data_IF_427842545825
#
_entry.id   IF_427842545825
#
_cell.length_a   1.000
_cell.length_b   1.000
_cell.length_c   1.000
_cell.angle_alpha   90.00
_cell.angle_beta   90.00
_cell.angle_gamma   90.00
#
_symmetry.space_group_name_H-M   'P 1'
#
loop_
_entity.id
_entity.type
_entity.pdbx_description
1 polymer ?
#
# COMPACT_ATOMS: atom_id res chain seq x y z
N UNK A 1 3.98 -22.06 -30.77
CA UNK A 1 3.25 -20.81 -29.90
C UNK A 1 2.98 -19.47 -31.31
N UNK A 2 1.95 -18.76 -30.65
CA UNK A 2 1.52 -18.17 -31.42
C UNK A 2 2.26 -16.68 -31.52
N UNK A 3 2.68 -16.67 -29.89
CA UNK A 3 3.83 -15.28 -29.31
C UNK A 3 4.91 -15.26 -29.95
N UNK A 4 5.64 -16.05 -30.74
CA UNK A 4 6.81 -16.10 -31.23
C UNK A 4 7.04 -15.70 -32.98
N UNK A 5 7.12 -16.48 -33.90
CA UNK A 5 7.19 -15.78 -35.20
C UNK A 5 5.92 -15.18 -35.78
N UNK A 6 5.04 -16.12 -35.08
CA UNK A 6 3.66 -15.37 -35.95
C UNK A 6 3.34 -13.87 -35.29
N UNK A 7 3.65 -13.21 -34.13
CA UNK A 7 3.69 -11.92 -33.74
C UNK A 7 4.64 -11.20 -34.64
N UNK A 8 5.90 -11.50 -34.40
CA UNK A 8 6.89 -11.18 -35.13
C UNK A 8 6.07 -10.45 -36.80
N UNK A 9 5.78 -11.81 -37.33
CA UNK A 9 5.31 -11.20 -38.59
C UNK A 9 4.02 -10.60 -38.48
N UNK A 10 3.31 -10.09 -37.77
CA UNK A 10 2.12 -9.40 -37.60
C UNK A 10 2.65 -8.01 -37.16
N UNK A 11 3.31 -7.46 -36.31
CA UNK A 11 3.81 -6.54 -36.30
C UNK A 11 4.68 -5.77 -36.90
N UNK A 12 4.95 -6.64 -37.90
CA UNK A 12 5.71 -5.65 -38.89
C UNK A 12 5.12 -4.79 -40.02
N UNK A 13 4.21 -5.60 -39.74
CA UNK A 13 2.42 -4.88 -40.87
C UNK A 13 1.98 -3.72 -40.37
N UNK A 14 2.29 -3.07 -39.30
CA UNK A 14 1.34 -2.12 -38.41
C UNK A 14 2.16 -0.67 -39.59
N UNK A 15 1.19 0.32 -39.21
CA UNK A 15 1.74 1.20 -39.59
C UNK A 15 2.72 2.03 -38.98
N UNK A 16 1.98 2.08 -37.32
CA UNK A 16 3.10 2.11 -36.66
C UNK A 16 4.05 1.63 -36.00
N UNK A 17 5.68 2.28 -36.31
CA UNK A 17 6.57 0.87 -35.67
C UNK A 17 6.57 0.60 -34.65
N UNK A 18 6.59 -1.17 -34.71
CA UNK A 18 6.42 -1.72 -33.53
C UNK A 18 7.34 -2.61 -33.26
N UNK A 19 8.27 -2.82 -32.09
CA UNK A 19 9.71 -3.89 -32.17
C UNK A 19 9.14 -4.65 -31.36
N UNK A 20 9.60 -5.78 -31.33
CA UNK A 20 9.29 -6.87 -30.30
C UNK A 20 10.70 -7.52 -29.54
N UNK A 21 10.89 -7.20 -28.01
CA UNK A 21 11.87 -7.10 -27.87
C UNK A 21 11.92 -8.55 -26.84
N UNK A 22 13.23 -9.78 -27.18
CA UNK A 22 12.75 -10.63 -26.97
C UNK A 22 13.76 -10.92 -24.90
N UNK A 23 13.53 -11.51 -24.22
CA UNK A 23 14.26 -12.05 -23.26
C UNK A 23 14.48 -13.43 -23.35
N UNK A 24 16.14 -13.71 -22.95
CA UNK A 24 16.12 -15.10 -23.00
C UNK A 24 16.10 -16.01 -22.31
N UNK A 25 15.81 -15.58 -20.97
CA UNK A 25 15.21 -16.17 -20.10
C UNK A 25 13.89 -15.37 -18.96
N UNK A 26 13.21 -16.38 -18.46
CA UNK A 26 12.31 -15.31 -18.02
C UNK A 26 12.64 -14.87 -16.43
N UNK A 27 12.80 -13.53 -16.77
CA UNK A 27 13.38 -12.76 -16.33
C UNK A 27 12.54 -11.84 -14.81
N UNK A 28 11.48 -11.88 -15.04
CA UNK A 28 10.31 -11.02 -14.47
C UNK A 28 9.74 -9.73 -15.30
N UNK A 29 8.78 -8.84 -14.73
CA UNK A 29 8.20 -7.67 -15.06
C UNK A 29 9.40 -7.01 -15.24
N UNK A 30 9.99 -6.33 -13.80
CA UNK A 30 11.07 -5.30 -13.31
C UNK A 30 11.76 -5.50 -14.50
N UNK A 31 13.11 -6.27 -14.77
CA UNK A 31 14.54 -7.04 -15.81
C UNK A 31 13.38 -6.39 -17.05
N UNK A 32 11.94 -6.72 -17.77
CA UNK A 32 11.63 -7.11 -18.63
C UNK A 32 11.34 -5.52 -19.38
N UNK A 33 10.90 -4.21 -18.01
CA UNK A 33 10.61 -3.12 -18.05
C UNK A 33 11.95 -1.95 -18.43
N UNK A 34 13.21 -2.73 -17.50
CA UNK A 34 14.50 -2.08 -17.86
C UNK A 34 15.33 -2.47 -19.05
N UNK A 35 14.97 -3.42 -19.84
CA UNK A 35 15.10 -3.51 -21.41
C UNK A 35 14.27 -3.26 -22.27
N UNK A 36 13.05 -3.16 -21.71
CA UNK A 36 12.08 -1.83 -22.71
C UNK A 36 12.61 -0.37 -22.31
N UNK A 37 12.71 -0.34 -21.27
CA UNK A 37 13.26 1.48 -21.30
C UNK A 37 14.43 1.36 -21.87
N UNK A 38 15.58 0.69 -21.57
CA UNK A 38 16.71 0.96 -22.63
C UNK A 38 17.01 1.14 -23.92
N UNK A 39 16.22 0.09 -24.60
CA UNK A 39 15.70 0.38 -25.66
C UNK A 39 14.83 1.57 -26.40
N UNK A 40 14.76 2.27 -25.41
CA UNK A 40 13.48 3.55 -25.85
C UNK A 40 14.25 4.72 -26.84
N UNK A 41 13.62 5.68 -27.46
CA UNK A 41 14.35 6.58 -28.03
C UNK A 41 13.11 7.81 -27.47
N UNK A 42 12.30 7.65 -27.40
CA UNK A 42 11.54 8.77 -27.03
C UNK A 42 11.74 9.61 -25.64
N UNK A 43 11.25 11.24 -25.73
CA UNK A 43 11.64 11.61 -24.86
C UNK A 43 10.75 11.00 -23.10
N UNK A 44 9.47 10.59 -23.33
CA UNK A 44 8.69 9.81 -22.55
C UNK A 44 8.71 8.59 -22.32
N UNK A 45 8.67 7.66 -21.34
CA UNK A 45 8.46 6.59 -21.65
C UNK A 45 7.10 6.29 -20.99
N UNK A 46 6.43 5.84 -21.67
CA UNK A 46 4.99 5.30 -21.18
C UNK A 46 5.03 4.06 -21.01
N UNK A 47 4.67 3.17 -20.05
CA UNK A 47 4.64 1.73 -19.69
C UNK A 47 2.76 1.72 -19.55
N UNK A 48 2.61 0.42 -20.02
CA UNK A 48 1.25 -0.40 -20.31
C UNK A 48 1.26 -1.60 -19.73
N UNK A 49 0.49 -2.43 -19.50
CA UNK A 49 0.09 -3.56 -19.32
C UNK A 49 -0.85 -4.39 -20.43
N UNK A 50 -0.07 -5.87 -20.97
CA UNK A 50 -0.22 -6.28 -22.19
C UNK A 50 -1.70 -6.40 -22.64
N UNK A 51 -2.96 -5.68 -21.52
CA UNK A 51 -4.47 -6.12 -21.37
C UNK A 51 -4.79 -5.01 -21.14
N UNK A 52 -4.45 -4.02 -21.78
CA UNK A 52 -5.24 -2.24 -21.43
C UNK A 52 -5.60 -1.98 -22.80
N UNK A 53 -6.68 -1.03 -22.77
CA UNK A 53 -7.49 0.00 -23.74
C UNK A 53 -7.18 1.06 -23.29
N UNK A 54 -7.26 1.84 -24.55
CA UNK A 54 -6.71 3.48 -24.31
C UNK A 54 -7.78 3.98 -24.44
N UNK A 55 -8.54 5.24 -23.65
CA UNK A 55 -9.44 5.60 -23.95
C UNK A 55 -9.05 7.15 -25.33
N UNK A 56 -9.95 7.81 -25.71
CA UNK A 56 -9.69 9.02 -26.69
C UNK A 56 -8.54 9.78 -25.62
N UNK A 57 -7.53 10.26 -26.66
CA UNK A 57 -7.14 11.88 -25.64
C UNK A 57 -6.43 11.48 -24.09
N UNK A 58 -6.26 10.03 -23.92
CA UNK A 58 -5.60 9.62 -23.40
C UNK A 58 -4.14 9.94 -22.42
N UNK A 59 -3.29 10.38 -23.60
CA UNK A 59 -1.71 10.16 -23.90
C UNK A 59 -1.61 11.83 -23.37
N UNK A 60 -2.23 12.50 -24.25
CA UNK A 60 -1.73 14.82 -24.11
C UNK A 60 -2.13 15.08 -22.92
N UNK A 61 -3.01 14.63 -21.99
CA UNK A 61 -3.16 15.31 -20.61
C UNK A 61 -1.59 14.82 -19.22
N UNK A 62 -1.48 13.43 -19.62
CA UNK A 62 -0.22 12.96 -19.27
C UNK A 62 1.50 13.41 -20.05
N UNK A 63 1.55 13.64 -21.28
CA UNK A 63 2.88 14.25 -21.63
C UNK A 63 2.24 16.10 -21.09
N UNK A 64 0.98 16.62 -21.41
CA UNK A 64 1.59 17.75 -20.60
C UNK A 64 2.16 18.31 -19.11
N UNK A 65 1.55 17.35 -18.19
CA UNK A 65 2.01 17.10 -16.66
C UNK A 65 3.56 17.04 -16.96
N UNK A 66 4.12 16.34 -17.46
CA UNK A 66 5.71 16.20 -17.45
C UNK A 66 6.28 17.25 -18.17
N UNK A 67 5.62 17.78 -19.44
CA UNK A 67 6.40 19.07 -19.96
C UNK A 67 6.21 20.00 -18.80
N UNK A 68 5.73 20.32 -18.24
CA UNK A 68 5.02 21.36 -17.17
C UNK A 68 6.27 21.30 -16.18
N UNK A 69 7.08 19.91 -15.44
CA UNK A 69 7.55 19.60 -14.73
C UNK A 69 7.97 17.95 -15.40
N UNK A 70 9.53 18.11 -15.38
CA UNK A 70 9.83 16.92 -15.95
C UNK A 70 9.95 15.66 -14.87
N UNK A 71 10.62 16.20 -13.70
CA UNK A 71 10.35 15.43 -12.45
C UNK A 71 9.32 14.86 -12.03
N UNK A 72 7.53 15.10 -12.58
CA UNK A 72 6.63 14.56 -12.16
C UNK A 72 6.13 13.36 -13.68
N UNK A 73 6.09 12.41 -12.28
CA UNK A 73 5.46 11.17 -12.63
C UNK A 73 4.41 10.78 -12.63
N UNK A 74 3.29 10.34 -13.80
CA UNK A 74 1.93 10.63 -13.88
C UNK A 74 1.27 8.95 -14.51
N UNK A 75 -0.29 8.90 -13.54
CA UNK A 75 -0.69 8.04 -13.65
C UNK A 75 -2.03 8.08 -14.48
N UNK A 76 -2.36 7.57 -15.72
CA UNK A 76 -3.99 7.72 -15.89
C UNK A 76 -5.13 7.32 -14.78
N UNK A 77 -6.22 7.56 -14.55
CA UNK A 77 -7.28 6.91 -13.94
C UNK A 77 -7.01 5.69 -14.75
N UNK A 78 -7.18 4.26 -14.13
CA UNK A 78 -7.30 2.98 -14.30
C UNK A 78 -8.59 2.18 -14.29
N UNK A 79 -9.77 2.20 -15.56
CA UNK A 79 -10.52 1.84 -15.33
C UNK A 79 -10.40 0.68 -15.86
N UNK A 80 -11.97 -0.29 -15.26
CA UNK A 80 -12.25 -1.64 -15.30
C UNK A 80 -12.67 -2.20 -16.76
N UNK A 81 -11.95 -3.20 -16.81
CA UNK A 81 -12.62 -4.34 -17.99
C UNK A 81 -12.63 -5.27 -17.24
N UNK A 82 -13.91 -5.68 -17.41
CA UNK A 82 -14.62 -6.91 -16.93
C UNK A 82 -13.60 -8.11 -17.09
N UNK A 83 -13.01 -9.42 -16.57
CA UNK A 83 -12.47 -10.09 -17.34
C UNK A 83 -13.33 -11.31 -17.66
N UNK A 84 -14.48 -11.31 -17.23
CA UNK A 84 -15.68 -12.49 -17.57
C UNK A 84 -16.31 -11.53 -18.70
N UNK A 85 -16.65 -10.34 -19.25
CA UNK A 85 -17.84 -9.99 -20.14
C UNK A 85 -17.18 -8.90 -20.96
N UNK A 86 -15.76 -8.23 -20.88
CA UNK A 86 -15.00 -7.50 -21.51
C UNK A 86 -15.65 -6.35 -21.23
N UNK A 87 -16.23 -5.82 -20.27
CA UNK A 87 -17.74 -4.48 -20.47
C UNK A 87 -16.06 -3.89 -19.81
N UNK A 88 -16.42 -2.16 -20.36
CA UNK A 88 -15.52 -1.04 -20.18
C UNK A 88 -16.10 -0.23 -19.30
N UNK A 89 -15.98 -0.06 -17.61
CA UNK A 89 -16.49 0.45 -16.38
C UNK A 89 -15.27 1.61 -16.15
N UNK A 90 -15.99 2.81 -16.23
CA UNK A 90 -14.87 4.19 -15.81
C UNK A 90 -15.18 4.00 -14.41
N UNK A 91 -13.46 4.16 -14.03
CA UNK A 91 -12.63 4.45 -12.58
C UNK A 91 -13.45 5.62 -11.70
N UNK A 92 -12.92 5.61 -10.48
CA UNK A 92 -13.14 6.63 -10.00
C UNK A 92 -11.94 7.42 -9.65
N UNK A 93 -12.15 9.01 -10.07
CA UNK A 93 -11.58 10.31 -10.15
C UNK A 93 -11.09 10.87 -8.78
N UNK A 94 -12.18 9.72 -7.69
CA UNK A 94 -11.68 9.59 -6.23
C UNK A 94 -11.52 8.97 -5.68
N UNK A 95 -10.81 8.19 -5.81
CA UNK A 95 -9.82 7.29 -5.79
C UNK A 95 -8.12 7.51 -5.75
N UNK A 96 -6.85 7.37 -4.88
CA UNK A 96 -5.89 7.62 -5.13
C UNK A 96 -5.25 6.31 -4.50
N UNK A 97 -4.15 5.92 -5.19
CA UNK A 97 -3.32 5.09 -4.36
C UNK A 97 -2.27 5.00 -2.85
N UNK A 98 -2.34 4.24 -2.61
CA UNK A 98 -1.95 3.96 -0.84
C UNK A 98 -1.26 2.75 -0.74
N UNK A 99 -0.90 2.50 0.35
CA UNK A 99 -0.10 1.36 0.74
C UNK A 99 -1.04 1.37 2.50
N UNK A 100 -1.21 -0.33 2.67
CA UNK A 100 -1.07 -0.75 4.16
C UNK A 100 0.18 -1.26 4.98
N UNK A 101 -0.12 -1.25 6.13
CA UNK A 101 1.84 -1.24 6.57
C UNK A 101 2.80 -2.54 6.74
N UNK A 102 1.06 -3.15 5.60
CA UNK A 102 1.93 -4.85 5.00
C UNK A 102 2.66 -4.93 3.85
N UNK A 103 2.72 -3.59 3.13
CA UNK A 103 2.93 -3.11 2.29
C UNK A 103 2.61 -3.51 0.74
N UNK A 104 1.40 -3.72 1.16
CA UNK A 104 0.49 -3.67 0.07
C UNK A 104 0.26 -2.12 -0.77
N UNK A 105 -0.24 -2.61 -2.36
CA UNK A 105 -1.16 -1.32 -3.10
C UNK A 105 -2.32 -1.53 -2.54
N UNK A 106 -2.98 -0.41 -2.19
CA UNK A 106 -4.51 -0.34 -1.79
C UNK A 106 -5.00 1.25 -2.54
N UNK A 107 -6.45 1.05 -2.62
CA UNK A 107 -7.10 2.50 -3.70
C UNK A 107 -7.55 2.61 -2.14
N UNK A 108 -7.83 3.73 -1.85
CA UNK A 108 -8.35 4.70 -0.76
C UNK A 108 -9.14 6.03 -1.65
N UNK A 109 -10.20 6.23 -0.82
CA UNK A 109 -11.10 7.80 -1.29
C UNK A 109 -9.85 8.52 -0.80
N UNK A 110 -10.14 9.70 -2.04
CA UNK A 110 -9.21 11.37 -2.00
C UNK A 110 -9.18 11.74 -0.83
N UNK A 111 -8.86 12.01 0.34
CA UNK A 111 -8.48 12.63 1.33
C UNK A 111 -9.31 14.20 1.02
N UNK A 112 -9.50 14.75 2.62
CA UNK A 112 -10.04 16.29 2.44
C UNK A 112 -8.96 16.89 1.64
N UNK A 113 -8.20 16.70 2.33
CA UNK A 113 -6.58 17.70 2.22
C UNK A 113 -6.37 18.19 0.65
N UNK A 114 -6.99 17.09 0.12
CA UNK A 114 -6.24 17.30 -1.53
C UNK A 114 -7.92 17.65 -1.93
N UNK A 115 -8.83 17.05 -1.91
CA UNK A 115 -10.03 18.30 -2.38
C UNK A 115 -9.99 19.41 -2.16
N UNK A 116 -9.22 19.89 -1.09
CA UNK A 116 -9.37 21.32 -1.07
C UNK A 116 -8.21 22.22 -1.58
N UNK A 117 -7.24 21.31 -1.91
CA UNK A 117 -6.28 21.42 -2.79
C UNK A 117 -6.48 21.83 -4.04
N UNK A 118 -7.79 21.11 -4.42
CA UNK A 118 -7.80 21.08 -5.76
C UNK A 118 -9.16 21.95 -6.25
N UNK A 119 -9.75 22.52 -4.84
CA UNK A 119 -10.73 23.79 -4.81
C UNK A 119 -11.87 23.43 -5.50
N UNK A 120 -12.68 22.25 -5.54
CA UNK A 120 -13.81 21.51 -6.18
C UNK A 120 -13.01 21.29 -8.35
N UNK A 121 -11.98 21.56 -8.32
CA UNK A 121 -11.51 21.52 -9.46
C UNK A 121 -11.33 20.04 -9.73
N UNK A 122 -11.74 18.74 -10.16
CA UNK A 122 -11.96 17.69 -10.78
C UNK A 122 -11.42 16.96 -12.02
N UNK A 123 -10.50 18.68 -12.64
CA UNK A 123 -9.72 18.63 -14.22
C UNK A 123 -8.56 18.35 -13.35
N UNK A 124 -8.41 18.75 -12.46
CA UNK A 124 -6.71 18.97 -11.57
C UNK A 124 -6.28 17.69 -11.34
N UNK A 125 -4.67 17.17 -11.59
CA UNK A 125 -4.86 15.88 -10.85
C UNK A 125 -4.99 15.49 -9.16
N UNK A 126 -4.77 14.13 -9.04
CA UNK A 126 -4.29 14.10 -7.67
C UNK A 126 -3.16 13.68 -7.23
N UNK A 127 -2.37 14.14 -6.60
CA UNK A 127 -1.45 13.75 -6.08
C UNK A 127 -1.45 12.14 -4.84
N UNK A 128 -0.84 11.21 -5.82
CA UNK A 128 -0.76 10.07 -5.13
C UNK A 128 0.50 9.66 -4.36
N UNK A 129 0.15 8.84 -2.88
CA UNK A 129 1.26 8.67 -2.47
C UNK A 129 2.20 7.46 -3.16
N UNK A 130 1.28 6.58 -3.79
CA UNK A 130 1.87 5.79 -4.46
C UNK A 130 1.18 4.96 -5.73
N UNK A 131 1.43 4.48 -6.82
CA UNK A 131 0.83 3.90 -8.01
C UNK A 131 0.86 2.64 -7.79
N UNK A 132 -0.26 1.87 -8.18
CA UNK A 132 -0.33 0.70 -8.94
C UNK A 132 0.98 -0.02 -9.63
N UNK A 133 1.15 0.90 -10.38
CA UNK A 133 2.40 0.43 -11.16
C UNK A 133 2.91 -0.17 -12.29
N UNK A 134 1.37 -0.65 -13.07
CA UNK A 134 1.17 -0.99 -14.07
C UNK A 134 0.93 0.10 -15.62
N UNK A 135 0.90 1.33 -14.92
CA UNK A 135 0.59 2.19 -16.31
C UNK A 135 0.86 3.53 -15.52
N UNK A 136 1.55 4.07 -16.20
CA UNK A 136 2.48 4.97 -15.74
C UNK A 136 3.52 5.84 -16.73
N UNK A 137 3.54 6.95 -17.00
CA UNK A 137 4.65 8.33 -17.96
C UNK A 137 5.54 8.35 -17.14
N UNK A 138 6.19 8.87 -17.79
CA UNK A 138 7.57 9.15 -16.84
C UNK A 138 8.79 10.04 -17.90
N UNK A 139 9.31 10.74 -17.94
CA UNK A 139 11.00 11.39 -18.56
C UNK A 139 11.49 10.64 -18.69
N UNK A 140 11.77 10.25 -19.51
CA UNK A 140 12.83 9.26 -19.86
C UNK A 140 14.52 9.46 -18.84
N UNK A 141 14.66 10.59 -18.87
CA UNK A 141 16.01 10.89 -18.62
C UNK A 141 15.70 11.29 -16.72
N UNK A 142 15.26 12.06 -16.89
CA UNK A 142 14.54 11.77 -14.99
C UNK A 142 14.53 10.29 -14.43
N UNK A 143 13.53 9.27 -15.33
CA UNK A 143 13.60 7.90 -14.69
C UNK A 143 14.94 7.26 -14.59
N UNK A 144 16.33 7.76 -15.51
CA UNK A 144 17.78 7.41 -15.52
C UNK A 144 18.15 7.88 -14.36
N UNK A 145 18.46 9.61 -13.66
CA UNK A 145 18.71 9.84 -13.11
C UNK A 145 18.08 9.78 -11.70
N UNK A 146 16.89 9.22 -11.47
CA UNK A 146 16.30 8.74 -10.10
C UNK A 146 17.10 7.04 -9.90
N UNK A 147 17.53 6.61 -11.16
CA UNK A 147 17.84 4.93 -10.44
C UNK A 147 17.05 3.96 -11.04
N UNK A 148 16.17 4.28 -12.01
CA UNK A 148 15.65 3.20 -13.28
C UNK A 148 14.66 2.35 -11.95
N UNK A 149 14.59 1.20 -12.50
CA UNK A 149 14.06 0.48 -11.32
C UNK A 149 15.53 -0.87 -10.21
N UNK A 150 14.99 -1.15 -9.43
CA UNK A 150 16.07 -2.06 -8.46
C UNK A 150 16.07 -3.08 -9.30
N UNK A 151 17.47 -3.65 -9.86
CA UNK A 151 17.26 -4.53 -10.62
C UNK A 151 17.65 -5.99 -9.68
N UNK A 152 17.49 -5.94 -8.95
CA UNK A 152 18.12 -6.74 -7.67
C UNK A 152 16.77 -6.85 -7.12
N UNK A 153 15.66 -6.43 -7.40
CA UNK A 153 14.09 -7.19 -7.26
C UNK A 153 14.23 -8.18 -8.42
N UNK A 154 13.12 -9.20 -7.75
CA UNK A 154 12.51 -10.37 -8.45
C UNK A 154 11.20 -10.66 -9.12
N UNK A 155 11.11 -10.74 -10.22
CA UNK A 155 9.60 -11.40 -10.96
C UNK A 155 8.65 -10.13 -10.89
N UNK A 156 7.85 -10.01 -9.82
CA UNK A 156 7.14 -9.07 -9.54
C UNK A 156 6.83 -8.71 -7.84
N UNK A 157 5.98 -7.68 -7.58
CA UNK A 157 5.70 -7.31 -6.14
C UNK A 157 6.76 -6.53 -5.60
N UNK A 158 6.40 -4.99 -4.98
CA UNK A 158 6.97 -4.34 -4.18
C UNK A 158 7.80 -2.72 -5.08
N UNK A 159 8.01 -3.07 -6.43
CA UNK A 159 8.89 -1.86 -7.51
C UNK A 159 7.36 -0.82 -7.24
N UNK A 160 6.30 -0.88 -6.97
CA UNK A 160 5.43 0.08 -7.47
C UNK A 160 5.54 0.74 -6.10
N UNK A 161 5.76 0.43 -5.32
CA UNK A 161 6.34 1.04 -4.04
C UNK A 161 7.53 1.84 -3.47
N UNK A 162 8.50 0.76 -4.35
CA UNK A 162 10.20 1.47 -4.07
C UNK A 162 9.95 2.90 -5.03
N UNK A 163 9.38 2.75 -6.09
CA UNK A 163 9.84 3.75 -7.38
C UNK A 163 8.84 4.96 -6.66
N UNK A 164 7.87 4.88 -6.16
CA UNK A 164 6.85 5.59 -5.34
C UNK A 164 7.28 6.39 -4.26
N UNK A 165 8.12 5.68 -3.37
CA UNK A 165 8.40 5.95 -2.41
C UNK A 165 10.08 7.08 -2.67
N UNK A 166 10.80 6.61 -3.63
CA UNK A 166 11.85 7.28 -4.15
C UNK A 166 11.15 8.68 -4.98
N UNK A 167 10.67 8.48 -6.12
CA UNK A 167 9.88 9.85 -6.56
C UNK A 167 10.27 11.14 -5.60
N UNK A 168 9.05 10.62 -4.53
CA UNK A 168 8.64 11.59 -3.61
C UNK A 168 9.70 12.14 -2.36
N UNK A 169 10.85 10.91 -1.92
CA UNK A 169 11.57 11.64 -1.05
C UNK A 169 12.86 12.25 -1.94
N UNK A 170 12.64 12.32 -3.46
CA UNK A 170 13.46 12.49 -4.50
C UNK A 170 13.89 13.56 -4.69
N UNK A 171 12.37 14.61 -4.18
CA UNK A 171 12.17 15.38 -4.95
C UNK A 171 11.18 15.52 -6.51
N UNK A 172 10.69 14.46 -6.57
CA UNK A 172 9.86 14.30 -8.07
C UNK A 172 8.18 14.37 -6.99
N UNK A 173 7.36 14.55 -8.11
CA UNK A 173 6.12 14.60 -7.40
C UNK A 173 5.22 13.08 -8.41
N UNK A 174 4.09 12.71 -7.71
CA UNK A 174 3.31 11.58 -8.41
C UNK A 174 1.99 12.02 -8.73
N UNK A 175 1.75 11.96 -9.54
CA UNK A 175 -0.40 12.52 -9.98
C UNK A 175 -0.48 11.57 -10.60
N UNK A 176 -2.05 11.33 -10.30
CA UNK A 176 -3.38 10.29 -11.25
C UNK A 176 -3.55 11.60 -11.97
N UNK A 177 -3.67 11.78 -13.17
CA UNK A 177 -4.10 12.84 -13.98
C UNK A 177 -5.54 12.31 -14.34
N UNK A 178 -6.56 13.00 -13.88
CA UNK A 178 -8.08 12.83 -14.08
C UNK A 178 -8.39 12.77 -15.42
N UNK A 179 -8.04 13.75 -16.56
CA UNK A 179 -8.40 13.69 -17.79
C UNK A 179 -7.59 12.54 -17.93
N UNK A 180 -7.14 11.43 -18.27
CA UNK A 180 -6.47 10.35 -18.96
C UNK A 180 -7.14 8.72 -17.90
N UNK A 181 -7.45 8.37 -18.99
CA UNK A 181 -8.05 7.18 -18.52
C UNK A 181 -8.01 5.77 -19.38
N UNK A 182 -7.26 4.88 -18.77
CA UNK A 182 -6.66 4.08 -19.23
C UNK A 182 -7.54 2.17 -19.01
N UNK A 183 -8.62 1.55 -19.41
CA UNK A 183 -8.85 0.41 -19.07
C UNK A 183 -8.09 -0.90 -19.15
N UNK A 184 -8.45 -1.51 -18.06
CA UNK A 184 -7.60 -2.77 -17.45
C UNK A 184 -8.02 -4.28 -17.15
N UNK A 185 -7.66 -4.69 -17.78
CA UNK A 185 -8.68 -6.41 -17.23
C UNK A 185 -7.99 -6.49 -15.94
N UNK A 186 -8.41 -6.21 -15.02
CA UNK A 186 -8.57 -6.63 -13.41
C UNK A 186 -9.28 -8.36 -13.48
N UNK A 187 -7.75 -9.25 -12.89
CA UNK A 187 -8.56 -10.71 -13.04
C UNK A 187 -8.67 -11.09 -11.68
N UNK A 188 -9.41 -12.14 -11.34
CA UNK A 188 -9.43 -12.66 -9.76
C UNK A 188 -8.22 -13.25 -9.35
N UNK A 189 -7.16 -13.53 -10.36
CA UNK A 189 -6.21 -14.53 -9.50
C UNK A 189 -4.74 -14.47 -10.31
N UNK A 190 -3.77 -14.32 -9.94
CA UNK A 190 -2.54 -14.22 -11.00
C UNK A 190 -2.27 -15.12 -11.69
N UNK A 191 -2.10 -15.36 -13.24
CA UNK A 191 -1.87 -16.34 -13.86
C UNK A 191 -0.77 -17.43 -13.68
N UNK A 192 0.07 -16.09 -13.21
CA UNK A 192 2.27 -16.86 -13.30
C UNK A 192 2.57 -18.10 -12.17
N UNK A 193 3.60 -18.75 -12.62
CA UNK A 193 3.98 -19.61 -11.61
C UNK A 193 5.07 -18.25 -10.71
N UNK A 194 5.58 -19.16 -9.86
CA UNK A 194 6.64 -18.13 -9.41
C UNK A 194 7.23 -19.55 -9.01
N UNK A 195 8.78 -19.02 -9.11
CA UNK A 195 9.98 -20.07 -9.16
C UNK A 195 10.15 -19.72 -7.32
N UNK A 196 10.43 -20.67 -6.79
CA UNK A 196 10.45 -20.71 -5.23
C UNK A 196 9.48 -20.10 -4.65
N UNK A 197 8.57 -19.73 -5.18
CA UNK A 197 7.15 -19.16 -4.02
C UNK A 197 6.80 -18.21 -4.22
N UNK A 198 5.50 -17.05 -4.51
CA UNK A 198 5.63 -16.10 -4.70
C UNK A 198 5.63 -15.38 -3.02
N UNK A 199 5.57 -15.90 -2.11
CA UNK A 199 6.40 -15.02 -0.65
C UNK A 199 7.61 -14.87 -0.66
N UNK A 200 8.56 -15.79 -0.62
CA UNK A 200 9.75 -15.87 -0.90
C UNK A 200 10.52 -14.49 -1.89
N UNK A 201 9.74 -14.27 -3.12
CA UNK A 201 10.02 -13.00 -4.18
C UNK A 201 9.48 -11.92 -3.14
N UNK A 202 8.28 -11.88 -3.06
CA UNK A 202 7.57 -10.43 -2.41
C UNK A 202 8.21 -10.43 -1.27
N UNK A 203 8.85 -11.45 -0.36
CA UNK A 203 9.49 -10.76 0.57
C UNK A 203 10.69 -10.10 0.53
N UNK A 204 11.30 -10.93 -0.42
CA UNK A 204 13.20 -9.87 -0.68
C UNK A 204 12.38 -8.94 -0.99
N UNK A 205 11.75 -8.44 -2.28
CA UNK A 205 11.00 -7.25 -2.67
C UNK A 205 10.85 -6.34 -1.57
N UNK A 206 10.39 -6.69 -0.87
CA UNK A 206 9.58 -5.64 0.20
C UNK A 206 10.46 -5.31 1.25
N UNK A 207 11.56 -6.79 1.30
CA UNK A 207 12.37 -6.44 2.32
C UNK A 207 13.89 -5.53 1.64
N UNK A 208 13.91 -5.40 0.71
CA UNK A 208 14.76 -4.34 -0.43
C UNK A 208 14.27 -3.35 -0.11
N UNK A 209 13.19 -2.41 -0.38
CA UNK A 209 12.65 -1.63 -0.24
C UNK A 209 12.14 -0.91 1.06
N UNK A 210 12.00 -1.71 2.18
CA UNK A 210 11.53 -1.77 3.19
C UNK A 210 13.35 -0.63 4.15
N UNK A 211 14.00 -1.48 3.45
CA UNK A 211 16.08 -1.08 3.71
C UNK A 211 16.32 -0.17 3.38
N UNK A 212 16.22 0.17 2.07
CA UNK A 212 16.86 1.57 1.73
C UNK A 212 15.57 3.06 2.08
N UNK A 213 14.44 2.32 1.87
CA UNK A 213 13.41 3.51 2.23
C UNK A 213 12.30 3.85 2.92
N UNK A 214 12.29 3.11 3.87
CA UNK A 214 11.65 3.21 5.23
C UNK A 214 11.79 3.82 6.59
N UNK A 215 13.62 3.85 6.54
CA UNK A 215 13.96 4.52 8.01
C UNK A 215 13.50 3.42 9.06
N UNK A 216 13.75 3.74 10.29
CA UNK A 216 13.24 2.92 11.08
C UNK A 216 11.89 2.92 10.81
N UNK A 217 10.93 3.09 10.20
CA UNK A 217 9.56 2.34 9.72
C UNK A 217 9.71 1.40 9.12
N UNK A 218 10.54 0.62 8.83
CA UNK A 218 11.06 -0.80 8.58
C UNK A 218 10.58 -1.63 9.59
N UNK A 219 11.09 -1.16 10.76
CA UNK A 219 10.47 -2.35 12.01
C UNK A 219 8.91 -2.49 12.16
N UNK A 220 7.94 -1.50 12.10
CA UNK A 220 6.36 -2.11 11.31
C UNK A 220 6.20 -2.99 10.84
N UNK A 221 6.41 -2.77 9.17
CA UNK A 221 6.41 -3.94 8.65
C UNK A 221 7.20 -5.18 8.98
N UNK A 222 8.32 -5.42 10.05
CA UNK A 222 8.55 -6.18 10.37
C UNK A 222 7.95 -6.84 11.73
N UNK A 223 7.22 -6.23 12.23
CA UNK A 223 6.63 -6.62 13.94
C UNK A 223 5.16 -7.04 12.86
N UNK A 224 4.70 -6.62 12.01
CA UNK A 224 3.17 -6.77 11.29
C UNK A 224 3.47 -8.11 10.25
N UNK A 225 5.42 -8.28 9.70
CA UNK A 225 4.72 -9.18 8.49
C UNK A 225 6.49 -10.31 8.83
N UNK A 226 6.90 -10.76 10.20
CA UNK A 226 8.17 -11.20 10.81
C UNK A 226 8.51 -12.32 9.86
N UNK A 227 7.84 -12.90 9.34
CA UNK A 227 8.50 -13.82 8.04
C UNK A 227 9.48 -13.05 6.80
N UNK A 228 8.88 -12.09 6.48
CA UNK A 228 10.32 -10.95 5.56
C UNK A 228 11.42 -10.68 6.02
N UNK A 229 11.75 -10.72 7.90
CA UNK A 229 12.98 -11.14 8.09
C UNK A 229 14.37 -12.07 8.09
N UNK A 230 13.66 -13.31 7.52
CA UNK A 230 13.57 -14.48 7.60
C UNK A 230 14.37 -14.58 5.92
N UNK A 231 14.09 -13.64 5.36
CA UNK A 231 14.25 -13.98 3.60
C UNK A 231 16.12 -13.04 3.41
N UNK A 232 16.46 -13.73 2.80
CA UNK A 232 18.15 -13.35 2.39
C UNK A 232 17.20 -12.01 1.12
N UNK A 233 17.41 -10.67 1.04
CA UNK A 233 17.36 -9.42 0.76
C UNK A 233 18.65 -9.21 -0.71
N UNK A 234 20.15 -9.72 -0.69
CA UNK A 234 21.08 -9.54 -1.16
C UNK A 234 21.40 -8.06 -1.15
N UNK A 235 22.13 -7.59 -1.88
CA UNK A 235 23.27 -6.23 -1.83
C UNK A 235 22.20 -5.07 -2.44
N UNK A 236 21.96 -4.22 -1.67
CA UNK A 236 21.44 -3.13 -1.74
C UNK A 236 22.44 -1.86 -1.62
N UNK A 237 23.91 -1.82 -1.70
CA UNK A 237 24.94 -0.81 -2.07
C UNK A 237 24.63 0.15 -2.22
N UNK A 238 24.00 -0.49 -3.58
CA UNK A 238 23.58 0.62 -4.93
C UNK A 238 22.43 1.14 -4.60
N UNK A 239 21.82 1.19 -4.27
CA UNK A 239 20.37 1.68 -3.77
C UNK A 239 20.84 2.73 -2.57
N UNK A 240 21.25 2.17 -1.62
CA UNK A 240 21.89 3.44 -0.58
C UNK A 240 22.34 4.37 -0.68
N UNK A 241 23.98 4.12 -1.80
CA UNK A 241 24.62 4.72 -2.52
C UNK A 241 23.59 6.44 -3.60
N UNK A 242 22.42 5.61 -4.07
CA UNK A 242 21.97 6.37 -4.99
C UNK A 242 20.65 7.30 -4.70
N UNK A 243 20.37 6.71 -2.99
CA UNK A 243 19.64 7.91 -2.04
C UNK A 243 20.41 8.67 -1.50
N UNK A 244 21.43 8.44 -0.83
CA UNK A 244 22.06 9.35 -0.61
C UNK A 244 23.01 10.46 -1.58
N UNK A 245 23.15 10.08 -2.53
CA UNK A 245 23.19 10.93 -3.59
C UNK A 245 22.68 11.80 -4.19
N UNK A 246 21.54 11.40 -3.98
CA UNK A 246 19.84 12.19 -4.72
C UNK A 246 19.73 13.15 -3.35
N UNK A 247 20.46 12.72 -1.80
CA UNK A 247 20.19 13.56 -0.92
C UNK A 247 18.32 13.20 -0.73
N UNK A 248 17.90 12.65 -0.80
CA UNK A 248 16.49 11.87 -1.11
C UNK A 248 16.00 12.47 0.79
N UNK A 249 14.77 12.93 1.03
CA UNK A 249 13.83 13.66 2.02
C UNK A 249 14.05 11.89 3.02
N UNK A 250 13.85 12.22 4.52
CA UNK A 250 13.72 11.09 5.38
C UNK A 250 12.11 9.87 5.07
N UNK A 251 11.87 9.11 5.54
CA UNK A 251 10.67 8.79 5.24
C UNK A 251 9.35 9.18 6.03
N UNK A 252 9.54 9.22 7.30
CA UNK A 252 9.54 10.19 8.13
C UNK A 252 8.49 11.62 7.48
N UNK A 253 9.97 12.34 6.50
CA UNK A 253 9.26 13.89 6.08
C UNK A 253 8.06 12.86 4.67
N UNK A 254 7.89 11.89 4.05
CA UNK A 254 7.22 11.35 3.40
C UNK A 254 5.78 11.10 4.15
N UNK A 255 5.97 10.78 5.40
CA UNK A 255 4.52 10.42 5.89
C UNK A 255 3.54 11.65 6.58
N UNK A 256 4.58 12.82 6.91
CA UNK A 256 4.24 13.76 6.92
C UNK A 256 3.61 14.65 5.75
N UNK A 257 4.08 14.42 4.65
CA UNK A 257 4.06 15.72 3.74
C UNK A 257 3.22 14.91 2.71
N UNK A 258 3.38 13.73 2.40
CA UNK A 258 2.54 12.73 1.10
C UNK A 258 1.90 12.11 1.37
N UNK A 259 1.95 11.62 2.11
CA UNK A 259 0.71 10.58 3.14
C UNK A 259 0.63 10.30 4.50
N UNK A 260 0.25 11.72 5.11
CA UNK A 260 -0.65 11.95 6.29
C UNK A 260 -1.50 11.40 6.97
N UNK A 261 -2.62 10.22 6.13
CA UNK A 261 -3.48 9.75 6.50
C UNK A 261 -2.89 8.31 6.22
N UNK A 262 -1.79 7.99 6.00
CA UNK A 262 -1.27 6.84 6.84
C UNK A 262 -1.65 6.10 7.79
N UNK A 263 -2.40 4.66 8.22
CA UNK A 263 -2.52 4.31 9.37
C UNK A 263 -1.71 3.89 10.45
N UNK A 264 -0.12 4.04 10.13
CA UNK A 264 -0.02 4.08 11.18
C UNK A 264 0.31 5.82 11.64
N UNK A 265 0.13 6.50 12.70
CA UNK A 265 0.94 7.96 12.67
C UNK A 265 2.60 7.70 12.87
N UNK A 266 2.90 8.96 12.64
CA UNK A 266 4.30 9.41 12.62
C UNK A 266 4.43 8.90 14.23
N UNK A 267 3.08 9.68 15.29
CA UNK A 267 3.13 9.44 16.63
C UNK A 267 2.10 8.41 17.05
N UNK A 268 3.03 7.24 17.63
CA UNK A 268 1.89 6.48 18.40
C UNK A 268 3.24 6.01 20.13
N UNK A 269 2.08 5.58 20.74
CA UNK A 269 2.31 5.34 22.17
C UNK A 269 2.91 3.65 22.07
N UNK A 270 2.09 2.37 21.70
CA UNK A 270 2.64 1.70 21.39
C UNK A 270 2.24 0.43 20.53
N UNK A 271 2.88 -0.19 19.99
CA UNK A 271 2.82 -1.12 18.98
C UNK A 271 3.56 -2.70 19.36
N UNK A 272 2.52 -3.01 18.94
CA UNK A 272 2.41 -4.60 19.36
C UNK A 272 1.25 -5.74 19.79
N UNK A 273 1.45 -6.41 20.32
CA UNK A 273 0.20 -7.37 21.11
C UNK A 273 -0.44 -6.84 22.11
N UNK A 274 -1.82 -7.06 22.19
CA UNK A 274 -2.60 -6.34 23.73
C UNK A 274 -2.95 -7.97 24.19
N UNK A 275 -2.12 -8.07 25.30
CA UNK A 275 -2.59 -9.25 26.03
C UNK A 275 -2.92 -9.39 27.13
N UNK A 276 -3.43 -9.69 27.69
CA UNK A 276 -4.23 -10.23 28.89
C UNK A 276 -3.30 -10.99 29.60
N UNK A 277 -2.80 -10.05 30.65
CA UNK A 277 -2.04 -10.81 31.85
C UNK A 277 -2.43 -12.18 32.48
N UNK A 278 -4.13 -12.06 32.38
CA UNK A 278 -4.34 -13.54 33.40
C UNK A 278 -4.61 -14.94 32.90
N UNK A 279 -4.65 -14.44 31.82
CA UNK A 279 -5.24 -16.17 30.44
C UNK A 279 -3.80 -15.61 29.33
N UNK A 280 -2.87 -15.01 29.75
CA UNK A 280 -1.78 -14.71 28.48
C UNK A 280 -2.67 -14.95 26.81
N UNK A 281 -3.58 -14.52 26.64
CA UNK A 281 -4.27 -14.46 25.61
C UNK A 281 -4.47 -13.01 24.96
N UNK A 282 -3.92 -12.65 23.40
CA UNK A 282 -4.00 -11.74 23.06
C UNK A 282 -5.32 -10.96 22.32
N UNK A 283 -5.49 -10.15 22.37
CA UNK A 283 -6.63 -9.29 21.00
C UNK A 283 -6.06 -9.87 20.02
N UNK A 284 -6.72 -10.54 18.51
CA UNK A 284 -6.62 -10.64 17.03
C UNK A 284 -7.59 -10.85 16.55
N UNK A 285 -6.97 -10.02 15.16
CA UNK A 285 -8.13 -9.43 13.93
C UNK A 285 -8.58 -10.98 13.35
N UNK A 286 -8.02 -11.78 13.33
CA UNK A 286 -8.50 -13.72 13.73
C UNK A 286 -8.74 -13.81 11.85
N UNK A 287 -8.46 -12.67 10.98
CA UNK A 287 -7.95 -12.19 9.57
C UNK A 287 -9.66 -12.09 9.24
N UNK A 288 -10.37 -11.39 9.72
CA UNK A 288 -11.54 -11.21 10.18
C UNK A 288 -11.68 -9.35 9.09
N UNK A 289 -12.65 -9.34 8.60
CA UNK A 289 -12.88 -7.55 7.59
C UNK A 289 -13.72 -6.49 8.19
N UNK A 290 -13.89 -5.70 7.69
CA UNK A 290 -14.75 -4.55 8.51
C UNK A 290 -15.88 -5.46 8.54
N UNK A 291 -16.51 -4.30 10.27
CA UNK A 291 -17.80 -4.74 10.59
C UNK A 291 -17.94 -6.04 11.01
N UNK A 292 -17.07 -6.65 10.97
CA UNK A 292 -16.75 -8.15 12.08
C UNK A 292 -15.97 -7.91 14.04
N UNK A 293 -16.24 -8.48 14.14
CA UNK A 293 -15.95 -8.36 15.88
C UNK A 293 -14.17 -8.66 15.93
N UNK A 294 -13.25 -8.23 16.87
CA UNK A 294 -12.20 -8.79 17.02
C UNK A 294 -11.99 -9.86 18.08
N UNK A 295 -11.15 -10.29 17.53
CA UNK A 295 -11.13 -12.29 18.99
C UNK A 295 -10.35 -11.35 19.95
N UNK A 296 -10.31 -12.72 20.64
CA UNK A 296 -9.32 -13.17 21.60
C UNK A 296 -8.56 -14.88 21.33
N UNK A 297 -7.16 -14.44 20.93
CA UNK A 297 -6.04 -15.65 20.74
C UNK A 297 -5.30 -16.38 21.75
N UNK A 298 -4.73 -17.38 21.82
CA UNK A 298 -3.51 -17.37 22.39
C UNK A 298 -2.50 -16.62 22.34
N UNK A 299 -1.87 -15.92 22.88
CA UNK A 299 0.05 -14.55 22.41
C UNK A 299 0.12 -15.85 21.70
N UNK A 300 0.63 -15.86 20.50
CA UNK A 300 1.72 -16.37 19.87
C UNK A 300 3.16 -15.80 19.23
N UNK A 301 3.16 -14.27 19.85
CA UNK A 301 4.42 -13.76 18.93
C UNK A 301 5.06 -13.46 17.42
N UNK A 302 3.95 -14.15 16.81
CA UNK A 302 4.40 -14.16 15.65
C UNK A 302 3.76 -13.18 14.36
N UNK A 303 3.38 -11.66 15.39
CA UNK A 303 2.70 -10.34 14.96
C UNK A 303 2.04 -10.99 13.65
N UNK A 304 1.40 -10.44 12.73
CA UNK A 304 0.01 -10.25 11.96
C UNK A 304 -0.93 -9.84 12.37
N UNK A 305 -1.67 -11.02 13.05
CA UNK A 305 -3.40 -10.81 13.16
C UNK A 305 -3.15 -9.92 15.30
N UNK A 306 -2.35 -10.73 15.54
CA UNK A 306 -2.23 -9.99 17.06
C UNK A 306 -1.53 -8.72 17.12
N UNK A 307 -0.58 -7.77 15.70
CA UNK A 307 -0.21 -6.45 15.89
C UNK A 307 -1.16 -5.37 16.10
N UNK A 308 -1.82 -4.07 16.83
CA UNK A 308 -2.16 -3.44 16.85
C UNK A 308 -1.12 -2.05 17.35
N UNK A 309 -1.63 -1.40 16.94
CA UNK A 309 -1.00 0.35 17.23
C UNK A 309 -1.95 1.05 17.77
N UNK A 310 -1.61 1.79 19.81
CA UNK A 310 -2.27 2.48 20.28
C UNK A 310 -1.96 3.84 19.76
N UNK A 311 -2.15 4.77 19.24
CA UNK A 311 -2.07 6.13 18.45
C UNK A 311 -2.33 7.25 19.52
N UNK A 312 -1.01 8.66 19.28
CA UNK A 312 -1.28 9.71 19.52
C UNK A 312 -2.73 10.30 19.67
N UNK A 313 -3.81 9.92 18.88
CA UNK A 313 -5.36 10.03 18.46
C UNK A 313 -6.34 8.97 19.86
N UNK A 314 -5.14 8.31 20.18
CA UNK A 314 -5.91 7.35 21.44
C UNK A 314 -6.62 6.65 20.25
N UNK A 315 -6.71 6.40 19.54
CA UNK A 315 -7.22 5.17 18.91
C UNK A 315 -6.58 3.95 18.61
N UNK A 316 -7.07 2.82 18.71
CA UNK A 316 -6.92 1.36 18.78
C UNK A 316 -6.70 0.46 17.30
N UNK A 317 -5.55 0.62 16.45
CA UNK A 317 -5.61 0.52 15.24
C UNK A 317 -5.23 -1.20 14.78
N UNK A 318 -5.73 -2.10 13.78
CA UNK A 318 -5.26 -2.84 13.10
C UNK A 318 -5.43 -2.71 11.65
N UNK A 319 -4.29 -2.89 10.66
CA UNK A 319 -4.26 -2.69 9.31
C UNK A 319 -4.96 -1.31 9.28
N UNK A 320 -6.45 -1.26 8.15
CA UNK A 320 -6.76 -0.12 7.95
C UNK A 320 -8.15 0.17 8.95
N UNK A 321 -8.26 -0.59 10.30
CA UNK A 321 -9.13 -0.53 10.61
C UNK A 321 -9.12 -0.36 12.22
N UNK A 322 -9.96 0.16 12.73
CA UNK A 322 -9.96 0.69 14.24
C UNK A 322 -10.84 -0.09 15.44
N UNK A 323 -10.47 -0.53 16.50
CA UNK A 323 -11.78 -1.24 17.16
C UNK A 323 -12.36 -0.15 18.03
N UNK A 324 -13.99 0.07 17.85
CA UNK A 324 -15.08 0.55 17.41
C UNK A 324 -15.95 -0.09 18.47
N UNK A 325 -16.62 0.71 19.58
CA UNK A 325 -17.65 0.18 20.53
C UNK A 325 -19.13 0.64 20.15
N UNK A 326 -20.10 0.20 19.53
CA UNK A 326 -21.27 0.97 19.35
C UNK A 326 -22.60 0.71 20.05
N UNK A 327 -22.11 -0.34 21.53
CA UNK A 327 -23.26 -0.42 22.08
C UNK A 327 -22.41 -0.85 23.60
N UNK A 328 -23.44 0.04 25.00
CA UNK A 328 -22.99 -0.16 25.91
C UNK A 328 -23.17 -2.05 26.53
N UNK A 329 -21.51 -2.25 27.36
CA UNK A 329 -21.77 -4.07 27.57
C UNK A 329 -21.55 -4.26 25.87
N UNK A 330 -21.50 -4.52 24.87
CA UNK A 330 -21.61 -4.71 23.73
C UNK A 330 -20.09 -5.56 23.35
N UNK A 331 -19.84 -6.37 22.47
CA UNK A 331 -18.82 -6.71 22.12
C UNK A 331 -18.06 -5.27 20.83
N UNK A 332 -16.60 -5.68 21.20
CA UNK A 332 -15.46 -4.88 20.07
C UNK A 332 -15.60 -4.91 18.99
N UNK A 333 -16.06 -4.58 17.57
CA UNK A 333 -16.13 -4.65 16.07
C UNK A 333 -14.94 -3.87 15.63
N UNK A 334 -14.47 -4.04 13.94
CA UNK A 334 -13.18 -3.85 13.69
C UNK A 334 -14.29 -2.78 12.56
N UNK A 335 -14.21 -1.43 12.48
CA UNK A 335 -14.41 -0.33 11.44
C UNK A 335 -13.08 0.34 10.74
N UNK A 336 -13.78 0.99 9.70
CA UNK A 336 -12.49 2.26 9.76
C UNK A 336 -12.18 3.11 10.40
N UNK A 337 -11.19 3.27 10.50
CA UNK A 337 -10.43 4.35 11.14
C UNK A 337 -11.70 6.35 10.78
N UNK A 338 -12.01 6.52 11.08
CA UNK A 338 -13.18 7.70 10.99
C UNK A 338 -12.62 9.02 11.75
N UNK A 339 -11.32 8.74 12.64
CA UNK A 339 -10.82 10.08 13.17
C UNK A 339 -11.76 10.86 14.03
N UNK A 340 -13.33 10.39 14.10
CA UNK A 340 -13.86 11.74 14.51
C UNK A 340 -13.73 11.18 16.04
N UNK A 341 -13.33 10.49 17.02
CA UNK A 341 -12.94 9.57 18.54
C UNK A 341 -14.46 9.05 18.65
N UNK A 342 -14.96 9.81 19.45
CA UNK A 342 -16.13 8.57 19.96
C UNK A 342 -16.09 7.00 20.10
N UNK A 343 -16.79 6.73 19.44
CA UNK A 343 -16.42 5.15 19.32
C UNK A 343 -15.53 4.49 19.02
N UNK A 344 -14.47 5.29 19.05
CA UNK A 344 -13.33 4.46 18.48
C UNK A 344 -12.23 5.23 19.46
N UNK A 345 -12.75 5.91 20.57
CA UNK A 345 -11.87 6.81 21.71
C UNK A 345 -11.25 5.65 22.81
N UNK A 346 -9.91 5.22 22.18
CA UNK A 346 -9.83 4.89 23.90
C UNK A 346 -8.65 5.33 24.76
N UNK A 347 -8.76 4.89 26.32
CA UNK A 347 -7.50 5.76 27.29
C UNK A 347 -6.78 4.19 27.95
N UNK A 348 -5.65 4.23 27.65
CA UNK A 348 -4.64 3.06 28.45
C UNK A 348 -4.03 3.73 29.72
N UNK A 349 -4.87 2.86 30.67
CA UNK A 349 -4.05 3.45 32.19
C UNK A 349 -3.31 2.26 32.22
N UNK A 350 -1.41 2.56 32.08
CA UNK A 350 -0.52 1.75 32.29
C UNK A 350 -0.49 1.04 34.03
N UNK A 351 -0.84 2.06 34.99
CA UNK A 351 -0.98 1.33 36.11
C UNK A 351 -2.14 0.41 36.87
N UNK A 352 -2.93 0.39 35.77
CA UNK A 352 -4.07 -0.54 36.16
C UNK A 352 -4.24 -1.34 35.21
N UNK A 353 -3.40 -1.35 34.12
CA UNK A 353 -3.18 -2.30 32.73
C UNK A 353 -4.68 -1.80 32.21
N UNK A 354 -5.55 -1.12 32.04
CA UNK A 354 -6.85 -0.94 31.68
C UNK A 354 -7.09 -0.27 30.34
N UNK A 355 -7.83 -0.70 29.37
CA UNK A 355 -8.16 -0.17 28.41
C UNK A 355 -9.69 0.52 28.47
N UNK A 356 -9.64 1.69 28.82
CA UNK A 356 -11.39 2.36 28.64
C UNK A 356 -11.62 2.61 27.58
N UNK A 357 -12.82 2.52 27.01
CA UNK A 357 -13.44 3.03 25.69
C UNK A 357 -14.47 4.36 26.57
N UNK A 358 -13.49 5.67 26.19
CA UNK A 358 -14.28 6.64 26.91
C UNK A 358 -15.20 7.17 26.37
N UNK A 359 -16.20 7.10 25.41
CA UNK A 359 -17.35 7.15 25.29
C UNK A 359 -18.78 6.56 26.26
N UNK A 360 -18.42 5.25 26.79
CA UNK A 360 -19.26 4.70 27.13
C UNK A 360 -18.84 4.94 28.56
N UNK A 361 -17.61 4.97 29.07
CA UNK A 361 -16.50 4.84 30.03
C UNK A 361 -17.08 3.55 30.55
N UNK A 362 -16.32 2.26 30.07
CA UNK A 362 -16.35 0.90 30.12
C UNK A 362 -14.97 0.62 29.93
N UNK A 363 -14.44 -0.40 30.28
CA UNK A 363 -13.45 -1.37 29.97
C UNK A 363 -13.35 -2.94 29.23
N UNK A 364 -12.41 -2.32 28.35
CA UNK A 364 -12.06 -3.97 27.88
C UNK A 364 -11.78 -4.91 28.58
N UNK A 365 -13.06 -6.17 28.26
CA UNK A 365 -13.19 -6.95 29.47
C UNK A 365 -12.95 -8.19 28.25
N UNK A 366 -12.83 -9.69 28.97
CA UNK A 366 -12.60 -10.68 28.35
C UNK A 366 -13.54 -11.64 27.68
N UNK A 367 -13.67 -12.58 26.63
CA UNK A 367 -14.91 -13.16 26.20
C UNK A 367 -15.69 -13.45 27.59
N UNK A 368 -17.26 -13.16 27.10
CA UNK A 368 -18.28 -14.07 27.50
C UNK A 368 -18.06 -15.55 27.60
N UNK A 369 -18.90 -15.88 28.50
CA UNK A 369 -19.09 -17.82 28.11
C UNK A 369 -20.07 -17.85 26.92
N UNK A 370 -21.02 -16.76 26.31
CA UNK A 370 -21.77 -17.40 24.93
C UNK A 370 -21.30 -17.13 24.13
N UNK A 371 -19.76 -16.16 23.73
CA UNK A 371 -18.95 -15.77 22.92
C UNK A 371 -17.14 -15.77 23.06
N UNK A 372 -16.70 -16.97 23.42
CA UNK A 372 -15.53 -17.59 24.26
C UNK A 372 -14.52 -16.97 23.36
N UNK A 373 -14.47 -16.19 22.15
CA UNK A 373 -13.88 -15.49 21.69
C UNK A 373 -14.02 -14.21 21.10
N UNK A 374 -14.81 -13.45 21.76
CA UNK A 374 -15.49 -12.49 21.32
C UNK A 374 -15.12 -11.13 22.97
N UNK A 375 -14.17 -10.10 22.87
CA UNK A 375 -13.89 -9.69 23.60
C UNK A 375 -15.22 -8.22 23.97
N UNK A 376 -15.96 -8.13 25.25
CA UNK A 376 -17.11 -6.89 24.61
C UNK A 376 -16.01 -5.99 25.90
N UNK A 377 -16.97 -4.95 26.23
CA UNK A 377 -17.06 -3.35 26.96
C UNK A 377 -17.92 -4.14 28.20
N UNK A 378 -17.21 -3.64 29.22
CA UNK A 378 -17.92 -3.81 30.68
C UNK A 378 -17.59 -2.51 31.76
N UNK A 379 -18.65 -2.15 32.65
CA UNK A 379 -18.51 -1.05 33.50
C UNK A 379 -17.05 -1.38 34.23
N UNK A 380 -15.89 -0.37 34.32
CA UNK A 380 -15.20 -0.39 35.09
C UNK A 380 -14.56 -0.48 36.81
N UNK A 381 -15.76 -1.32 37.34
CA UNK A 381 -16.32 -1.27 38.93
C UNK A 381 -14.83 -2.07 39.04
N UNK A 382 -14.71 -1.62 40.29
CA UNK A 382 -13.60 -1.88 41.33
C UNK A 382 -13.44 -3.52 41.91
N UNK A 383 -14.07 -4.05 41.12
CA UNK A 383 -13.56 -5.73 40.68
C UNK A 383 -12.63 -5.44 39.69
N UNK A 384 -11.51 -5.62 39.70
CA UNK A 384 -10.33 -5.33 38.93
C UNK A 384 -10.91 -6.08 37.02
N UNK A 385 -10.87 -5.10 36.72
CA UNK A 385 -11.12 -5.40 35.36
C UNK A 385 -9.83 -5.51 34.60
N UNK A 386 -10.02 -6.98 33.51
CA UNK A 386 -8.98 -7.77 33.40
C UNK A 386 -7.72 -6.80 32.88
N UNK A 387 -6.29 -6.98 33.10
CA UNK A 387 -5.72 -6.58 32.99
C UNK A 387 -5.08 -6.88 31.55
N UNK A 388 -4.60 -5.77 30.90
CA UNK A 388 -4.23 -5.85 29.26
C UNK A 388 -2.67 -4.90 29.29
#
# INVERSE_FOLDING_TARGET
>A
DFLKRPLESYVKKLKVPVHVIRMEQRSGLIRARLKGAAASKGQVITFLDAHCECTVGWLEPLLARIKADRRTVVCPIIDVISDDTFEYMAGSDMTYGGFNWKLNFRWYPVPQREMDRRKGDRTLPVRTPTMAGGLFSIDRDYFQEIGTYDAGMDIWGGENLEISFRIWQCGGTLEIVTCSHVGHVFRKATPYTFPGGTGQIINKNNRRLAEVWMDEFKNFFYIISPGVTKVDYGDISSRLGLRRKLQCKPFSWYLENVYPDSQIPRHYFSLGEIRNVETNQCLDNMARKENEKVGIFNCHGMGGNQVFSYTANKEIRTDDLCLDVSKLNGPVTMLKCHHLKGNQLWEYDPVKLTLLHVNSNQCLDKATEEDSQVPSIRDCNGRRSPPW
#
